data_IF_559151066458
#
_entry.id   IF_559151066458
#
_cell.length_a   1.000
_cell.length_b   1.000
_cell.length_c   1.000
_cell.angle_alpha   90.00
_cell.angle_beta   90.00
_cell.angle_gamma   90.00
#
_symmetry.space_group_name_H-M   'P 1'
#
loop_
_entity.id
_entity.type
_entity.pdbx_description
1 polymer ?
#
# COMPACT_ATOMS: atom_id res chain seq x y z
N UNK A 1 1.48 3.32 -11.33
CA UNK A 1 2.02 4.03 -11.97
C UNK A 1 2.66 4.10 -12.82
N UNK A 2 2.79 5.01 -14.19
CA UNK A 2 3.84 4.32 -14.78
C UNK A 2 5.19 5.83 -14.80
N UNK A 3 6.19 5.57 -14.40
CA UNK A 3 7.18 6.35 -14.33
C UNK A 3 7.58 7.28 -15.50
N UNK A 4 7.31 8.21 -15.61
CA UNK A 4 7.01 9.95 -16.57
C UNK A 4 8.30 10.97 -15.77
N UNK A 5 8.95 10.69 -14.87
CA UNK A 5 10.26 11.92 -14.47
C UNK A 5 9.40 12.76 -13.10
N UNK A 6 7.77 12.36 -12.84
CA UNK A 6 6.95 13.07 -11.91
C UNK A 6 7.02 12.32 -11.11
N UNK A 7 7.23 13.11 -9.69
CA UNK A 7 6.40 12.39 -8.57
C UNK A 7 5.49 11.50 -7.83
N UNK A 8 4.72 11.80 -8.71
CA UNK A 8 2.98 10.90 -8.60
C UNK A 8 3.00 10.09 -9.78
N UNK A 9 3.76 10.20 -10.89
CA UNK A 9 3.44 8.92 -12.56
C UNK A 9 2.23 9.50 -13.05
N UNK A 10 2.14 9.10 -14.13
CA UNK A 10 0.78 8.85 -14.57
C UNK A 10 0.13 7.45 -14.45
N UNK A 11 -1.24 8.02 -13.99
CA UNK A 11 -2.19 6.59 -13.97
C UNK A 11 -2.37 5.94 -15.38
N UNK A 12 -1.92 4.65 -14.85
CA UNK A 12 -2.27 3.51 -16.40
C UNK A 12 -3.40 2.52 -15.82
N UNK A 13 -4.15 1.87 -16.23
CA UNK A 13 -4.78 0.74 -16.28
C UNK A 13 -4.49 -0.52 -16.95
N UNK A 14 -3.74 -1.25 -16.23
CA UNK A 14 -3.23 -2.64 -16.46
C UNK A 14 -4.22 -3.55 -16.55
N UNK A 15 -3.37 -4.58 -17.68
CA UNK A 15 -4.69 -5.87 -17.95
C UNK A 15 -4.20 -6.50 -16.88
N UNK A 16 -5.69 -7.67 -16.67
CA UNK A 16 -5.61 -8.54 -15.27
C UNK A 16 -4.57 -9.70 -15.40
N UNK A 17 -4.06 -10.25 -16.90
CA UNK A 17 -2.84 -10.81 -17.08
C UNK A 17 -1.39 -10.41 -17.36
N UNK A 18 -1.43 -8.78 -16.71
CA UNK A 18 -0.44 -8.13 -16.61
C UNK A 18 0.68 -7.72 -17.56
N UNK A 19 0.32 -8.20 -18.95
CA UNK A 19 1.01 -7.78 -19.82
C UNK A 19 0.62 -6.68 -21.19
N UNK A 20 -0.23 -5.95 -20.65
CA UNK A 20 -0.76 -4.13 -21.51
C UNK A 20 -1.25 -3.29 -20.69
N UNK A 21 -0.88 -1.78 -20.86
CA UNK A 21 -1.34 -1.11 -20.41
C UNK A 21 -2.42 -0.28 -21.28
N UNK A 22 -3.32 1.24 -20.77
CA UNK A 22 -3.34 2.17 -21.34
C UNK A 22 -3.43 3.11 -20.63
N UNK A 23 -3.18 4.04 -20.87
CA UNK A 23 -3.13 5.68 -20.18
C UNK A 23 -4.14 5.95 -19.65
N UNK A 24 -4.61 6.16 -18.47
CA UNK A 24 -5.70 7.03 -18.29
C UNK A 24 -6.06 8.14 -18.00
N UNK A 25 -5.16 9.03 -19.03
CA UNK A 25 -5.02 10.36 -18.60
C UNK A 25 -6.12 11.44 -19.63
N UNK A 26 -7.13 10.86 -20.09
CA UNK A 26 -8.01 11.56 -21.28
C UNK A 26 -9.61 11.44 -19.64
N UNK A 27 -9.43 10.93 -18.60
CA UNK A 27 -10.20 10.63 -17.48
C UNK A 27 -9.46 11.33 -16.24
N UNK A 28 -8.31 11.10 -15.75
CA UNK A 28 -7.55 11.50 -14.67
C UNK A 28 -5.88 10.98 -14.71
N UNK A 29 -4.94 11.79 -14.43
CA UNK A 29 -3.49 11.98 -14.71
C UNK A 29 -2.99 11.09 -13.56
N UNK A 30 -3.34 11.17 -12.32
CA UNK A 30 -2.55 10.68 -10.96
C UNK A 30 -3.38 10.01 -10.54
N UNK A 31 -3.09 8.78 -9.63
CA UNK A 31 -3.84 8.21 -8.35
C UNK A 31 -4.57 8.89 -7.65
N UNK A 32 -3.41 9.81 -6.96
CA UNK A 32 -4.01 10.74 -6.35
C UNK A 32 -5.67 11.94 -6.75
N UNK A 33 -5.17 12.02 -7.74
CA UNK A 33 -6.32 12.49 -8.56
C UNK A 33 -7.37 11.92 -8.62
N UNK A 34 -7.38 10.53 -8.88
CA UNK A 34 -8.29 9.37 -8.99
C UNK A 34 -8.97 9.41 -7.51
N UNK A 35 -8.59 9.11 -6.44
CA UNK A 35 -8.79 9.60 -5.61
C UNK A 35 -9.73 10.33 -4.78
N UNK A 36 -9.07 11.86 -5.20
CA UNK A 36 -9.98 12.75 -4.98
C UNK A 36 -11.23 13.17 -5.68
N UNK A 37 -11.07 12.43 -6.87
CA UNK A 37 -12.74 12.44 -7.50
C UNK A 37 -13.07 11.13 -8.16
N UNK A 38 -12.77 10.28 -7.00
CA UNK A 38 -13.67 8.53 -7.07
C UNK A 38 -15.02 8.92 -7.65
N UNK A 39 -15.65 9.38 -6.88
CA UNK A 39 -17.22 8.83 -7.55
C UNK A 39 -17.56 9.29 -9.09
N UNK A 40 -16.92 10.72 -9.31
CA UNK A 40 -17.17 10.67 -11.14
C UNK A 40 -16.18 9.69 -12.02
N UNK A 41 -14.57 9.44 -11.59
CA UNK A 41 -13.90 8.61 -12.37
C UNK A 41 -13.99 7.57 -11.94
N UNK A 42 -14.47 6.51 -11.41
CA UNK A 42 -14.31 5.10 -10.63
C UNK A 42 -15.08 4.36 -12.03
N UNK A 43 -16.48 4.63 -12.66
CA UNK A 43 -16.94 3.96 -13.74
C UNK A 43 -16.34 4.13 -14.85
N UNK A 44 -15.37 4.88 -15.22
CA UNK A 44 -15.19 5.36 -16.48
C UNK A 44 -13.32 4.65 -16.48
N UNK A 45 -12.90 4.69 -15.40
CA UNK A 45 -11.68 3.24 -15.30
C UNK A 45 -11.89 2.24 -15.28
N UNK A 46 -13.18 1.76 -14.50
CA UNK A 46 -13.75 0.60 -15.02
C UNK A 46 -14.17 -0.24 -16.08
N UNK A 47 -14.77 0.99 -17.01
CA UNK A 47 -14.96 0.80 -18.37
C UNK A 47 -14.46 0.03 -19.07
N UNK A 48 -12.84 0.94 -19.07
CA UNK A 48 -11.88 1.41 -19.58
C UNK A 48 -10.63 -0.01 -19.55
N UNK A 49 -10.98 -0.36 -18.11
CA UNK A 49 -10.65 -1.92 -18.01
C UNK A 49 -11.13 -3.12 -18.09
N UNK A 50 -12.63 -2.87 -18.42
CA UNK A 50 -12.93 -3.87 -19.20
C UNK A 50 -12.95 -3.82 -21.02
N UNK A 51 -12.92 -2.36 -21.48
CA UNK A 51 -12.71 -2.57 -22.62
C UNK A 51 -11.43 -3.29 -23.23
N UNK A 52 -10.17 -2.73 -22.41
CA UNK A 52 -8.48 -3.40 -22.02
C UNK A 52 -8.79 -4.51 -22.19
N UNK A 53 -9.16 -5.70 -21.41
CA UNK A 53 -8.99 -6.77 -21.43
C UNK A 53 -9.84 -7.65 -22.50
N UNK A 54 -10.69 -7.01 -22.92
CA UNK A 54 -11.65 -7.58 -24.20
C UNK A 54 -10.97 -7.49 -25.30
N UNK A 55 -9.54 -6.77 -25.01
CA UNK A 55 -8.52 -6.46 -26.48
C UNK A 55 -9.12 -5.59 -27.63
N UNK A 56 -9.85 -4.53 -27.37
CA UNK A 56 -10.99 -3.47 -27.63
C UNK A 56 -10.18 -2.11 -27.73
N UNK A 57 -8.88 -2.15 -27.03
CA UNK A 57 -8.38 -0.97 -27.01
C UNK A 57 -6.73 -1.18 -27.65
N UNK A 58 -6.42 0.14 -28.04
CA UNK A 58 -5.06 -0.09 -28.64
C UNK A 58 -4.08 0.20 -27.08
N UNK A 59 -3.50 -0.28 -27.06
CA UNK A 59 -2.51 -0.12 -25.45
C UNK A 59 -1.43 -0.85 -25.78
N UNK A 60 -0.34 -0.54 -25.05
CA UNK A 60 0.91 -0.80 -24.75
C UNK A 60 1.53 -2.15 -23.92
N UNK A 61 2.92 -2.34 -24.34
CA UNK A 61 3.48 -3.75 -23.94
C UNK A 61 3.44 -3.08 -22.07
N UNK A 62 2.73 -3.62 -20.52
CA UNK A 62 3.31 -3.14 -20.23
C UNK A 62 4.76 -4.23 -19.54
N UNK A 63 5.52 -3.01 -18.39
CA UNK A 63 7.05 -3.50 -18.02
C UNK A 63 6.96 -3.28 -16.50
N UNK A 64 6.66 -3.73 -15.38
CA UNK A 64 6.80 -3.70 -14.21
C UNK A 64 8.11 -2.71 -13.53
N UNK A 65 9.21 -3.02 -14.45
CA UNK A 65 10.16 -2.30 -14.08
C UNK A 65 9.99 -0.50 -14.61
N UNK A 66 9.41 -0.16 -15.05
CA UNK A 66 9.09 0.89 -15.61
C UNK A 66 7.88 1.83 -14.51
N UNK A 67 7.40 0.90 -13.50
CA UNK A 67 6.70 1.78 -13.12
C UNK A 67 6.66 2.17 -11.41
N UNK A 68 6.42 3.18 -11.29
CA UNK A 68 6.26 3.63 -9.66
C UNK A 68 5.13 2.59 -8.80
N UNK A 69 5.11 2.45 -7.78
CA UNK A 69 3.95 2.02 -6.28
C UNK A 69 2.81 3.01 -7.11
N UNK A 70 1.55 2.35 -6.93
CA UNK A 70 0.36 2.64 -7.49
C UNK A 70 -0.15 3.94 -6.48
N UNK A 71 0.61 4.36 -5.34
CA UNK A 71 0.70 5.26 -4.35
C UNK A 71 2.19 5.98 -4.20
N UNK A 72 3.05 6.72 -5.48
CA UNK A 72 4.13 6.80 -4.86
C UNK A 72 4.28 7.83 -3.42
N UNK A 73 2.80 8.73 -3.38
CA UNK A 73 3.09 9.22 -2.42
C UNK A 73 2.11 9.29 -1.64
N UNK A 74 1.62 9.14 -0.37
CA UNK A 74 0.68 8.81 0.14
C UNK A 74 0.55 10.03 1.39
N UNK A 75 -0.49 10.75 1.61
CA UNK A 75 -0.44 11.78 2.40
C UNK A 75 -0.55 11.14 3.83
N UNK A 76 -0.91 10.07 3.85
CA UNK A 76 -1.42 9.67 5.20
C UNK A 76 -1.23 8.39 5.18
N UNK A 77 -0.81 6.68 5.67
CA UNK A 77 -0.58 5.92 5.84
C UNK A 77 -0.51 5.41 7.05
N UNK A 78 -1.13 4.46 7.40
CA UNK A 78 -1.03 3.37 8.84
C UNK A 78 -0.83 1.83 8.83
N UNK A 79 -0.37 1.33 9.76
CA UNK A 79 -0.19 -0.10 9.30
C UNK A 79 -1.03 -0.27 10.72
N UNK A 80 -2.11 -1.35 10.65
CA UNK A 80 -2.89 -2.62 11.70
C UNK A 80 -1.99 -3.54 11.62
N UNK A 81 -1.93 -4.04 13.18
CA UNK A 81 -1.38 -5.43 13.02
C UNK A 81 -2.76 -6.20 13.12
N UNK A 82 -3.91 -6.41 12.30
CA UNK A 82 -4.86 -7.13 12.18
C UNK A 82 -4.97 -8.80 12.18
N UNK A 83 -4.04 -8.89 11.49
CA UNK A 83 -3.61 -10.64 11.75
C UNK A 83 -3.08 -11.20 13.05
N UNK A 84 -4.04 -11.82 13.30
CA UNK A 84 -3.53 -12.68 14.46
C UNK A 84 -2.64 -13.42 14.31
N UNK A 85 -2.75 -14.30 13.45
CA UNK A 85 -1.59 -15.31 13.19
C UNK A 85 -0.13 -14.98 13.35
N UNK A 86 0.10 -13.47 12.90
CA UNK A 86 1.61 -12.98 12.46
C UNK A 86 1.57 -11.93 14.18
N UNK A 87 0.84 -11.65 14.56
CA UNK A 87 1.15 -11.00 16.06
C UNK A 87 1.12 -12.40 17.17
N UNK A 88 1.28 -12.87 16.69
CA UNK A 88 0.83 -14.54 17.93
C UNK A 88 2.49 -15.28 17.80
N UNK A 89 2.83 -15.00 16.63
CA UNK A 89 3.67 -15.79 16.25
C UNK A 89 5.38 -14.86 16.27
N UNK A 90 4.82 -13.43 16.50
CA UNK A 90 6.62 -12.37 16.84
C UNK A 90 5.75 -12.37 18.17
N UNK A 91 4.95 -12.26 19.35
CA UNK A 91 4.92 -12.33 20.49
C UNK A 91 5.41 -13.89 21.19
N UNK A 92 5.15 -14.68 20.95
CA UNK A 92 5.85 -16.04 21.46
C UNK A 92 7.38 -16.38 21.03
N UNK A 93 8.02 -15.69 19.62
CA UNK A 93 9.47 -15.08 19.56
C UNK A 93 10.10 -14.57 20.42
N UNK A 94 9.02 -13.87 21.04
CA UNK A 94 9.86 -12.66 22.24
C UNK A 94 9.86 -13.11 23.72
N UNK A 95 8.66 -14.68 23.88
CA UNK A 95 8.31 -14.96 24.96
C UNK A 95 7.42 -14.17 25.73
N UNK A 96 6.55 -13.55 24.93
CA UNK A 96 5.54 -12.41 25.61
C UNK A 96 3.63 -13.70 25.10
N UNK A 97 2.99 -13.63 25.97
CA UNK A 97 1.64 -13.59 25.61
C UNK A 97 0.54 -12.68 24.90
N UNK A 98 -0.34 -12.78 24.58
CA UNK A 98 -1.24 -12.21 23.34
C UNK A 98 -2.07 -11.46 25.02
N UNK A 99 -2.13 -10.22 24.87
CA UNK A 99 -2.85 -9.52 26.02
C UNK A 99 -4.79 -9.47 25.53
N UNK A 100 -5.00 -9.42 26.40
CA UNK A 100 -6.76 -9.05 26.11
C UNK A 100 -7.37 -8.21 25.35
N UNK A 101 -6.13 -6.98 25.53
CA UNK A 101 -6.56 -5.67 24.74
C UNK A 101 -6.97 -6.09 23.58
N UNK A 102 -5.66 -6.35 23.16
CA UNK A 102 -5.71 -6.91 21.33
C UNK A 102 -6.52 -7.42 20.96
N UNK A 103 -7.83 -7.58 21.38
CA UNK A 103 -9.13 -8.20 20.97
C UNK A 103 -10.30 -7.12 20.25
N UNK A 104 -9.93 -5.56 21.35
CA UNK A 104 -10.85 -4.72 21.42
C UNK A 104 -9.98 -3.69 20.64
N UNK A 105 -8.79 -3.70 21.16
CA UNK A 105 -8.15 -2.07 20.72
C UNK A 105 -7.23 -2.07 19.71
N UNK A 106 -7.19 -2.19 18.86
CA UNK A 106 -6.23 -1.95 17.81
C UNK A 106 -4.92 -1.61 17.61
N UNK A 107 -4.03 -2.24 16.82
CA UNK A 107 -2.63 -2.35 17.35
C UNK A 107 -2.18 -1.24 16.09
N UNK A 108 -1.53 -0.24 16.11
CA UNK A 108 -1.11 0.33 14.81
C UNK A 108 -0.15 1.40 14.81
N UNK A 109 0.32 1.52 14.24
CA UNK A 109 1.00 2.91 14.04
C UNK A 109 1.41 3.50 12.48
N UNK A 110 1.54 5.23 12.49
CA UNK A 110 1.77 5.76 11.72
C UNK A 110 3.01 5.92 11.00
N UNK A 111 2.82 5.26 9.45
CA UNK A 111 3.81 5.57 9.01
C UNK A 111 4.64 6.89 8.30
N UNK A 112 5.77 6.81 8.08
CA UNK A 112 6.59 7.99 7.62
C UNK A 112 5.84 8.50 6.20
N UNK A 113 6.31 9.94 5.94
CA UNK A 113 5.93 10.78 4.56
C UNK A 113 6.35 10.65 3.67
N UNK A 114 7.56 9.67 3.87
CA UNK A 114 8.67 9.68 2.72
C UNK A 114 7.85 8.92 1.03
N UNK A 115 8.72 8.58 0.07
CA UNK A 115 8.16 7.50 -0.89
C UNK A 115 8.12 6.31 -0.92
N UNK A 116 6.72 5.43 -0.98
CA UNK A 116 6.97 3.94 -1.75
C UNK A 116 7.89 3.76 -2.91
N UNK A 117 8.09 2.48 -2.53
CA UNK A 117 9.59 1.77 -3.98
C UNK A 117 8.33 1.11 -4.60
N UNK A 118 8.91 1.23 -5.87
CA UNK A 118 8.52 0.58 -6.85
C UNK A 118 8.41 -0.77 -6.62
N UNK A 119 7.56 -1.20 -7.87
CA UNK A 119 7.47 -3.19 -7.40
C UNK A 119 8.29 -3.72 -7.12
N UNK A 120 9.58 -3.22 -8.35
CA UNK A 120 10.82 -4.05 -9.18
C UNK A 120 12.16 -3.23 -8.79
N UNK A 121 11.72 -2.42 -7.66
CA UNK A 121 13.44 -1.54 -6.96
C UNK A 121 13.82 -2.36 -6.01
N UNK A 122 15.09 -2.72 -6.18
CA UNK A 122 16.05 -3.17 -4.95
C UNK A 122 16.25 -2.87 -4.23
N UNK A 123 15.98 -3.16 -2.70
CA UNK A 123 15.91 -2.82 -1.69
C UNK A 123 17.37 -2.86 -0.95
N UNK A 124 17.98 -1.37 -1.07
CA UNK A 124 19.48 -1.15 -0.53
C UNK A 124 19.86 -1.43 0.79
N UNK A 125 20.58 -2.27 1.58
CA UNK A 125 20.23 -2.44 2.73
C UNK A 125 22.04 -2.67 2.73
N UNK A 126 22.89 -1.42 4.14
CA UNK A 126 24.03 -1.12 3.84
C UNK A 126 24.70 -2.43 4.60
N UNK A 127 23.94 -2.87 5.77
CA UNK A 127 24.50 -3.51 6.85
C UNK A 127 23.27 -4.62 7.02
N UNK A 128 23.40 -5.94 6.50
CA UNK A 128 22.68 -7.55 6.96
C UNK A 128 22.15 -7.33 8.32
N UNK A 129 23.27 -7.22 9.47
CA UNK A 129 23.50 -7.68 10.76
C UNK A 129 21.84 -6.67 10.66
N UNK A 130 21.31 -5.96 10.49
CA UNK A 130 20.02 -4.49 10.59
C UNK A 130 18.92 -5.92 10.88
N UNK A 131 18.99 -6.88 10.04
CA UNK A 131 17.90 -8.03 10.10
C UNK A 131 16.84 -7.83 8.79
N UNK A 132 17.28 -7.29 7.79
CA UNK A 132 16.23 -7.43 6.93
C UNK A 132 15.01 -8.53 6.42
N UNK A 133 14.26 -8.33 6.83
CA UNK A 133 12.34 -9.28 7.00
C UNK A 133 11.45 -8.41 5.94
N UNK A 134 10.99 -9.46 5.17
CA UNK A 134 10.07 -9.38 4.26
C UNK A 134 8.15 -9.66 4.72
N UNK A 135 7.41 -8.45 4.97
CA UNK A 135 6.11 -9.03 5.75
C UNK A 135 5.06 -8.92 4.67
N UNK A 136 4.61 -9.45 3.81
CA UNK A 136 3.70 -9.92 2.52
C UNK A 136 2.19 -9.22 3.47
N UNK A 137 1.76 -7.84 3.44
CA UNK A 137 0.56 -7.16 3.48
C UNK A 137 -0.43 -7.39 2.71
N UNK A 138 -1.30 -6.90 2.83
CA UNK A 138 -2.70 -6.43 1.99
C UNK A 138 -2.49 -4.95 2.22
N UNK A 139 -2.89 -4.12 1.61
CA UNK A 139 -3.15 -2.63 2.03
C UNK A 139 -4.71 -2.64 1.62
N UNK A 140 -5.21 -1.47 2.36
CA UNK A 140 -6.21 -0.96 1.37
C UNK A 140 -6.29 0.75 1.55
N UNK A 141 -6.87 1.04 0.48
CA UNK A 141 -7.13 2.32 -0.09
C UNK A 141 -8.33 2.97 0.19
N UNK A 142 -8.71 4.01 1.26
CA UNK A 142 -10.07 4.57 1.60
C UNK A 142 -10.48 5.63 0.70
N UNK A 143 -11.51 5.82 0.56
CA UNK A 143 -12.34 7.31 0.76
C UNK A 143 -12.24 7.91 2.05
N UNK A 144 -12.92 9.12 2.05
CA UNK A 144 -12.68 9.47 3.20
C UNK A 144 -13.70 8.87 4.63
N UNK A 145 -13.08 8.65 5.66
CA UNK A 145 -13.66 8.13 6.79
C UNK A 145 -13.90 8.95 7.51
N UNK A 146 -14.69 9.61 8.26
CA UNK A 146 -15.41 10.39 8.90
C UNK A 146 -15.36 9.90 10.57
N UNK A 147 -14.90 10.94 11.49
CA UNK A 147 -15.02 10.07 13.19
C UNK A 147 -16.09 9.83 13.26
N UNK A 148 -16.56 8.93 13.96
CA UNK A 148 -17.51 8.05 14.60
C UNK A 148 -18.07 7.00 13.91
N UNK A 149 -17.22 7.04 12.27
CA UNK A 149 -18.02 6.09 11.27
C UNK A 149 -18.05 4.46 11.92
N UNK A 150 -18.81 3.21 12.01
CA UNK A 150 -19.08 2.44 11.89
C UNK A 150 -18.14 1.40 11.12
N UNK A 151 -17.37 -0.07 12.31
CA UNK A 151 -16.83 -0.70 11.47
C UNK A 151 -17.40 -1.24 10.11
N UNK A 152 -18.94 -1.34 10.19
CA UNK A 152 -19.75 -1.97 9.12
C UNK A 152 -19.64 -0.97 8.01
N UNK A 153 -20.07 0.25 8.49
CA UNK A 153 -20.03 1.61 7.05
C UNK A 153 -18.62 1.59 6.79
N UNK A 154 -17.14 1.61 7.69
CA UNK A 154 -16.09 1.40 7.06
C UNK A 154 -15.85 0.68 5.73
N UNK A 155 -16.41 -0.87 6.02
CA UNK A 155 -16.47 -1.62 4.48
C UNK A 155 -16.92 -0.80 2.95
N UNK A 156 -17.43 0.32 3.66
CA UNK A 156 -18.63 0.69 2.33
C UNK A 156 -17.06 2.00 1.81
N UNK A 157 -16.27 2.81 2.42
CA UNK A 157 -15.00 2.95 2.36
C UNK A 157 -14.04 2.96 1.50
N UNK A 158 -13.72 1.51 1.68
CA UNK A 158 -13.02 0.92 0.82
C UNK A 158 -12.82 0.87 -0.77
N UNK A 159 -11.83 1.52 -1.51
CA UNK A 159 -12.06 1.83 -2.96
C UNK A 159 -11.16 0.85 -3.58
N UNK A 160 -9.99 0.91 -3.33
CA UNK A 160 -8.59 -0.33 -3.64
C UNK A 160 -8.28 -0.89 -2.73
N UNK A 161 -7.64 -2.39 -3.09
CA UNK A 161 -6.96 -3.02 -2.62
C UNK A 161 -5.62 -3.64 -2.86
N UNK A 162 -4.74 -3.90 -2.34
CA UNK A 162 -2.94 -4.02 -3.06
C UNK A 162 -2.69 -4.80 -2.05
N UNK A 163 -1.57 -5.59 -2.75
CA UNK A 163 -0.15 -6.01 -1.86
C UNK A 163 0.86 -5.76 -1.57
N UNK A 164 1.42 -5.71 -0.63
CA UNK A 164 2.23 -4.74 -0.42
C UNK A 164 3.53 -5.70 0.58
N UNK A 165 4.47 -4.95 0.56
CA UNK A 165 5.74 -5.68 1.22
C UNK A 165 6.28 -4.38 2.56
N UNK A 166 5.84 -4.48 3.66
CA UNK A 166 6.29 -3.89 4.94
C UNK A 166 7.73 -4.39 5.46
N UNK A 167 8.78 -3.79 4.53
CA UNK A 167 9.71 -4.30 4.73
C UNK A 167 10.49 -4.06 6.39
N UNK A 168 10.83 -4.85 6.94
CA UNK A 168 10.91 -4.32 8.47
C UNK A 168 12.66 -5.07 8.77
N UNK A 169 13.65 -3.91 9.84
CA UNK A 169 14.80 -4.22 9.90
C UNK A 169 14.78 -4.49 11.42
N UNK A 170 14.37 -6.33 11.47
CA UNK A 170 14.01 -6.43 12.85
C UNK A 170 14.95 -6.43 13.96
N UNK A 171 16.21 -6.23 14.13
CA UNK A 171 17.16 -6.00 14.79
C UNK A 171 17.66 -4.28 15.36
N UNK A 172 16.83 -3.62 14.65
CA UNK A 172 16.93 -2.43 15.41
C UNK A 172 15.42 -2.21 15.92
N UNK A 173 14.39 -2.33 15.68
CA UNK A 173 12.94 -2.93 16.48
C UNK A 173 13.31 -2.83 17.40
N UNK A 174 13.99 -3.65 18.51
CA UNK A 174 13.86 -3.66 19.64
C UNK A 174 14.44 -2.37 20.60
N UNK A 175 14.91 -1.60 20.13
CA UNK A 175 16.02 -0.19 20.48
C UNK A 175 14.83 0.55 20.45
N UNK A 176 14.77 0.83 19.08
CA UNK A 176 13.07 2.26 18.83
C UNK A 176 12.30 2.22 19.58
N UNK A 177 11.73 0.74 19.71
CA UNK A 177 10.53 0.76 20.72
C UNK A 177 10.72 1.16 22.15
N UNK A 178 12.08 0.51 22.62
CA UNK A 178 12.39 0.77 24.11
C UNK A 178 12.38 2.52 24.21
N UNK A 179 12.67 3.51 23.55
CA UNK A 179 12.52 4.48 23.54
C UNK A 179 10.94 5.32 23.88
N UNK A 180 9.88 4.58 23.88
CA UNK A 180 8.71 4.35 24.00
C UNK A 180 7.89 5.79 22.83
N UNK A 181 8.45 5.58 21.60
CA UNK A 181 7.85 6.28 20.93
C UNK A 181 7.42 6.06 19.13
N UNK A 182 8.22 4.55 18.77
CA UNK A 182 7.41 3.55 18.35
C UNK A 182 8.39 3.80 17.42
N UNK A 183 8.45 3.40 15.66
CA UNK A 183 9.65 2.82 14.54
C UNK A 183 10.12 4.22 14.45
N UNK A 184 10.82 4.13 13.49
CA UNK A 184 11.38 4.87 13.19
C UNK A 184 12.63 4.99 11.47
N UNK A 185 13.34 3.82 11.97
CA UNK A 185 14.39 3.43 10.73
C UNK A 185 13.92 2.17 10.21
N UNK A 186 13.17 1.41 11.80
CA UNK A 186 13.00 0.17 11.07
C UNK A 186 12.09 -0.67 10.68
N UNK A 187 11.08 0.06 10.14
CA UNK A 187 9.99 0.27 9.16
C UNK A 187 10.01 1.02 7.86
#
# INVERSE_FOLDING_TARGET
>A
TLNDGTKDGQLIIVSKDLKTFVKAQDVVTTMQNAMDNWDSVKTLLEDISIELNAGKLKSNTFDATLVHSPFPRSFQWADGSAYVNHVHLVRKARGAEMPESFWTDPLMYQGGSDDFYPPMSPILLPDESWGIDMEGEIAIVTGEVKMGTTSEDALSKIRLIMLVNDVSLRNLIPNELAKGFGFFQSK
#
